data_IF_286116031850
#
_entry.id   IF_286116031850
#
_cell.length_a   1.000
_cell.length_b   1.000
_cell.length_c   1.000
_cell.angle_alpha   90.00
_cell.angle_beta   90.00
_cell.angle_gamma   90.00
#
_symmetry.space_group_name_H-M   'P 1'
#
loop_
_entity.id
_entity.type
_entity.pdbx_description
1 polymer ?
#
# COMPACT_ATOMS: atom_id res chain seq x y z
N UNK A 1 -13.56 25.31 -22.41
CA UNK A 1 -12.31 24.69 -22.78
C UNK A 1 -12.18 23.26 -21.90
N UNK A 2 -12.45 23.69 -20.59
CA UNK A 2 -12.65 22.72 -19.28
C UNK A 2 -14.11 21.40 -19.96
N UNK A 3 -15.12 22.17 -20.15
CA UNK A 3 -16.27 21.60 -20.92
C UNK A 3 -15.70 20.51 -21.82
N UNK A 4 -14.75 21.00 -23.12
CA UNK A 4 -13.95 20.28 -24.14
C UNK A 4 -13.47 18.73 -23.07
N UNK A 5 -12.60 18.82 -22.47
CA UNK A 5 -12.28 17.71 -21.75
C UNK A 5 -13.09 16.95 -21.19
N UNK A 6 -14.11 17.34 -20.62
CA UNK A 6 -15.42 16.30 -19.96
C UNK A 6 -16.34 16.01 -20.82
N UNK A 7 -16.53 16.55 -21.92
CA UNK A 7 -17.18 15.82 -22.89
C UNK A 7 -16.16 14.41 -23.81
N UNK A 8 -14.87 15.22 -23.78
CA UNK A 8 -14.28 13.85 -24.46
C UNK A 8 -14.05 12.76 -23.39
N UNK A 9 -13.84 13.17 -22.47
CA UNK A 9 -13.65 11.85 -20.78
C UNK A 9 -14.81 11.41 -20.96
N UNK A 10 -16.00 11.79 -21.29
CA UNK A 10 -17.58 10.99 -20.95
C UNK A 10 -17.95 10.09 -22.76
N UNK A 11 -16.80 10.20 -23.19
CA UNK A 11 -16.87 9.80 -25.04
C UNK A 11 -16.27 8.75 -24.70
N UNK A 12 -15.26 8.65 -23.94
CA UNK A 12 -13.92 7.98 -23.86
C UNK A 12 -13.93 6.78 -23.18
N UNK A 13 -15.51 6.60 -21.76
CA UNK A 13 -15.28 5.61 -21.00
C UNK A 13 -16.35 4.74 -21.53
N UNK A 14 -17.50 4.98 -22.21
CA UNK A 14 -18.34 4.38 -22.86
C UNK A 14 -18.38 4.03 -24.52
N UNK A 15 -18.04 3.12 -24.96
CA UNK A 15 -18.09 2.22 -25.82
C UNK A 15 -17.25 1.06 -26.82
N UNK A 16 -17.33 0.31 -26.31
CA UNK A 16 -16.83 -1.09 -27.16
C UNK A 16 -15.43 -1.45 -28.03
N UNK A 17 -14.71 -2.64 -27.59
CA UNK A 17 -14.37 -3.96 -28.58
C UNK A 17 -12.55 -3.88 -28.82
N UNK A 18 -12.34 -4.85 -28.68
CA UNK A 18 -10.64 -5.21 -28.36
C UNK A 18 -9.54 -5.22 -29.34
N UNK A 19 -10.35 -4.62 -30.90
CA UNK A 19 -9.29 -4.43 -31.93
C UNK A 19 -8.67 -3.29 -31.71
N UNK A 20 -9.93 -2.12 -31.55
CA UNK A 20 -9.45 -0.58 -31.00
C UNK A 20 -8.43 -0.91 -30.12
N UNK A 21 -8.73 -1.40 -29.17
CA UNK A 21 -7.91 -1.54 -27.67
C UNK A 21 -6.48 -1.20 -27.71
N UNK A 22 -6.08 -2.50 -29.07
CA UNK A 22 -4.27 -2.68 -29.78
C UNK A 22 -3.59 -1.45 -29.98
N UNK A 23 -4.54 -0.99 -31.00
CA UNK A 23 -3.98 -0.10 -31.57
C UNK A 23 -4.17 1.58 -31.04
N UNK A 24 -5.05 1.46 -30.20
CA UNK A 24 -5.04 2.92 -29.28
C UNK A 24 -4.23 2.74 -28.03
N UNK A 25 -3.62 1.06 -27.36
CA UNK A 25 -2.98 1.37 -26.85
C UNK A 25 -1.58 1.69 -27.00
N UNK A 26 -1.00 0.85 -28.61
CA UNK A 26 0.31 1.33 -29.30
C UNK A 26 0.55 2.76 -29.89
N UNK A 27 -0.77 3.73 -29.69
CA UNK A 27 -0.96 5.11 -29.85
C UNK A 27 -1.11 5.55 -28.39
N UNK A 28 -1.12 5.36 -27.34
CA UNK A 28 -0.80 5.56 -26.21
C UNK A 28 0.58 5.63 -25.59
N UNK A 29 1.03 3.84 -25.82
CA UNK A 29 2.38 3.65 -25.18
C UNK A 29 3.24 4.53 -25.83
N UNK A 30 3.13 5.22 -27.14
CA UNK A 30 3.67 6.24 -28.02
C UNK A 30 3.79 7.45 -27.35
N UNK A 31 2.30 7.63 -27.11
CA UNK A 31 2.17 9.63 -26.40
C UNK A 31 2.27 9.43 -24.66
N UNK A 32 2.40 8.02 -24.17
CA UNK A 32 2.92 7.71 -22.82
C UNK A 32 4.35 7.78 -23.08
N UNK A 33 5.32 7.24 -23.64
CA UNK A 33 6.58 8.26 -24.02
C UNK A 33 6.82 8.83 -24.37
N UNK A 34 6.27 10.03 -25.12
CA UNK A 34 6.38 11.26 -25.74
C UNK A 34 5.91 12.24 -24.51
N UNK A 35 5.31 11.75 -23.42
CA UNK A 35 4.26 12.37 -21.80
C UNK A 35 5.67 12.22 -21.53
N UNK A 36 6.26 11.46 -20.74
CA UNK A 36 7.13 11.00 -20.13
C UNK A 36 8.75 11.58 -20.38
N UNK A 37 9.19 11.62 -21.80
CA UNK A 37 10.33 12.59 -22.42
C UNK A 37 10.15 13.98 -22.09
N UNK A 38 8.52 14.64 -22.53
CA UNK A 38 8.55 15.69 -22.12
C UNK A 38 7.94 16.47 -20.56
N UNK A 39 8.01 15.51 -20.09
CA UNK A 39 7.76 15.42 -18.27
C UNK A 39 9.26 15.65 -17.46
N UNK A 40 10.23 14.62 -18.20
CA UNK A 40 11.62 14.64 -17.91
C UNK A 40 12.45 16.05 -18.40
N UNK A 41 11.87 16.45 -19.31
CA UNK A 41 12.37 17.96 -19.93
C UNK A 41 11.65 18.97 -18.77
N UNK A 42 10.61 18.68 -18.75
CA UNK A 42 9.89 20.00 -17.99
C UNK A 42 10.54 20.17 -16.59
N UNK A 43 10.78 18.63 -15.74
CA UNK A 43 11.46 19.17 -14.58
C UNK A 43 13.34 19.40 -14.55
N UNK A 44 13.58 19.00 -15.67
CA UNK A 44 14.98 19.72 -15.63
C UNK A 44 15.28 20.99 -16.29
N UNK A 45 14.87 21.91 -16.08
CA UNK A 45 14.92 23.26 -16.90
C UNK A 45 16.40 23.95 -17.05
N UNK A 46 16.79 23.77 -15.67
CA UNK A 46 18.57 24.25 -15.80
C UNK A 46 19.64 23.44 -16.56
N UNK A 47 19.55 22.38 -16.74
CA UNK A 47 20.08 21.29 -17.17
C UNK A 47 20.00 21.15 -18.60
N UNK A 48 18.82 21.52 -19.11
CA UNK A 48 18.27 21.21 -20.75
C UNK A 48 18.21 22.44 -21.63
N UNK A 49 18.83 23.35 -21.26
CA UNK A 49 18.60 24.18 -22.23
C UNK A 49 19.21 24.77 -24.00
N UNK A 50 19.98 23.71 -23.76
CA UNK A 50 20.70 23.33 -25.27
C UNK A 50 19.62 22.66 -25.84
N UNK A 51 18.84 21.29 -25.30
CA UNK A 51 17.65 20.26 -25.75
C UNK A 51 16.21 21.54 -26.08
N UNK A 52 15.65 22.33 -24.77
CA UNK A 52 14.58 23.26 -24.98
C UNK A 52 15.05 23.74 -26.59
N UNK A 53 15.79 24.60 -27.46
CA UNK A 53 16.31 24.82 -27.89
C UNK A 53 15.97 24.50 -29.33
N UNK A 54 16.13 23.20 -29.23
CA UNK A 54 15.81 22.11 -30.42
C UNK A 54 14.31 21.63 -30.84
N UNK A 55 13.87 21.91 -30.23
CA UNK A 55 12.12 22.27 -30.01
C UNK A 55 11.70 22.57 -30.57
N UNK A 56 10.65 21.69 -31.36
CA UNK A 56 9.71 22.96 -32.55
C UNK A 56 8.73 23.62 -31.51
N UNK A 57 7.93 24.44 -31.96
CA UNK A 57 6.85 25.10 -31.47
C UNK A 57 5.89 24.02 -30.74
N UNK A 58 5.37 23.29 -31.46
CA UNK A 58 4.29 22.26 -30.71
C UNK A 58 4.78 21.59 -29.28
N UNK A 59 5.88 20.73 -29.66
CA UNK A 59 6.53 20.28 -28.26
C UNK A 59 6.89 21.67 -26.93
N UNK A 60 6.88 22.91 -27.42
CA UNK A 60 7.44 23.43 -26.96
C UNK A 60 5.88 23.75 -25.96
N UNK A 61 5.25 24.24 -26.66
CA UNK A 61 3.70 23.93 -26.03
C UNK A 61 3.70 22.71 -24.98
N UNK A 62 3.61 21.72 -25.90
CA UNK A 62 3.33 20.60 -24.45
C UNK A 62 4.16 20.34 -23.27
N UNK A 63 5.28 20.84 -23.82
CA UNK A 63 6.56 20.57 -22.44
C UNK A 63 5.66 21.93 -21.35
N UNK A 64 5.56 23.22 -21.95
CA UNK A 64 4.70 24.28 -20.85
C UNK A 64 3.42 23.83 -20.42
N UNK A 65 2.66 22.92 -21.15
CA UNK A 65 1.31 22.39 -20.50
C UNK A 65 1.69 21.45 -19.63
N UNK A 66 2.73 20.54 -19.82
CA UNK A 66 2.99 19.63 -18.29
C UNK A 66 3.30 20.09 -17.47
N UNK A 67 3.97 21.23 -17.72
CA UNK A 67 5.02 22.22 -16.27
C UNK A 67 3.12 22.68 -15.78
N UNK A 68 2.66 23.76 -16.45
CA UNK A 68 1.23 24.08 -15.85
C UNK A 68 0.91 22.85 -14.68
N UNK A 69 0.24 21.64 -15.49
CA UNK A 69 -0.29 20.73 -14.88
C UNK A 69 0.18 20.15 -13.78
N UNK A 70 1.40 20.24 -14.02
CA UNK A 70 2.45 19.58 -12.30
C UNK A 70 2.40 20.28 -11.50
N UNK A 71 2.68 22.03 -11.84
CA UNK A 71 2.37 23.06 -10.79
C UNK A 71 1.40 22.40 -10.01
N UNK A 72 -0.27 22.88 -10.63
CA UNK A 72 -1.50 22.69 -10.36
C UNK A 72 -1.31 21.32 -9.40
N UNK A 73 -0.93 20.26 -9.72
CA UNK A 73 -1.30 18.72 -9.02
C UNK A 73 -0.35 19.40 -7.79
N UNK A 74 0.80 19.63 -7.60
CA UNK A 74 2.02 20.14 -7.02
C UNK A 74 1.30 21.37 -5.65
N UNK A 75 -0.01 22.16 -5.96
CA UNK A 75 -0.42 22.96 -5.77
C UNK A 75 -1.74 22.43 -4.51
N UNK A 76 -2.50 21.58 -5.52
CA UNK A 76 -3.52 20.61 -5.08
C UNK A 76 -3.01 20.13 -3.85
N UNK A 77 -1.93 18.91 -4.21
CA UNK A 77 -1.26 18.56 -3.36
C UNK A 77 -0.70 19.00 -1.82
N UNK A 78 -0.22 20.21 -2.44
CA UNK A 78 -0.07 21.12 -1.19
C UNK A 78 -0.71 21.70 -0.21
N UNK A 79 -2.06 22.13 -0.67
CA UNK A 79 -3.45 22.47 -0.02
C UNK A 79 -3.89 21.48 0.78
N UNK A 80 -3.63 20.16 -0.18
CA UNK A 80 -4.00 18.94 0.81
C UNK A 80 -3.82 18.53 1.90
N UNK A 81 -1.99 18.80 1.82
CA UNK A 81 -1.50 18.68 2.96
C UNK A 81 -1.57 19.60 4.10
N UNK A 82 -2.01 20.94 3.61
CA UNK A 82 -1.84 21.57 4.57
C UNK A 82 -3.58 21.84 4.81
N UNK A 83 -4.46 21.37 4.21
CA UNK A 83 -5.72 21.45 4.95
C UNK A 83 -5.50 19.92 5.96
N UNK A 84 -5.02 19.01 5.41
CA UNK A 84 -4.66 17.36 6.34
C UNK A 84 -3.85 17.79 7.26
N UNK A 85 -2.81 18.62 7.22
CA UNK A 85 -2.37 19.24 8.58
C UNK A 85 -2.99 19.94 9.36
N UNK A 86 -4.04 20.71 9.30
CA UNK A 86 -4.79 21.64 9.68
C UNK A 86 -5.77 20.70 10.82
N UNK A 87 -6.48 19.71 9.83
CA UNK A 87 -7.04 18.50 10.61
C UNK A 87 -6.33 17.82 11.45
N UNK A 88 -5.51 17.92 11.37
CA UNK A 88 -4.14 16.96 12.39
C UNK A 88 -4.11 18.23 13.72
N UNK A 89 -3.42 19.33 13.37
CA UNK A 89 -3.26 20.30 14.01
C UNK A 89 -4.37 20.26 15.50
N UNK A 90 -6.11 20.79 14.91
CA UNK A 90 -7.25 20.91 15.34
C UNK A 90 -7.64 19.50 16.45
N UNK A 91 -6.87 18.55 16.55
CA UNK A 91 -7.25 17.23 16.69
C UNK A 91 -8.14 16.47 16.07
N UNK A 92 -8.61 17.11 14.79
CA UNK A 92 -10.04 16.89 14.16
C UNK A 92 -9.09 15.92 13.26
N UNK A 93 -8.57 14.68 13.26
CA UNK A 93 -8.47 13.76 12.33
C UNK A 93 -9.95 13.42 11.97
N UNK A 94 -10.28 13.27 10.97
CA UNK A 94 -11.75 13.29 10.11
C UNK A 94 -12.16 12.18 11.16
N UNK A 95 -12.48 11.88 12.05
CA UNK A 95 -13.24 10.81 12.64
C UNK A 95 -14.38 9.93 12.12
N UNK A 96 -15.07 11.20 10.88
CA UNK A 96 -15.55 10.52 10.01
C UNK A 96 -14.85 8.97 8.84
N UNK A 97 -13.47 9.54 8.45
CA UNK A 97 -13.04 8.37 7.81
C UNK A 97 -12.42 6.83 8.72
N UNK A 98 -12.21 7.06 10.01
CA UNK A 98 -12.27 5.79 11.29
C UNK A 98 -14.01 5.18 11.53
N UNK A 99 -14.51 6.35 11.37
CA UNK A 99 -16.06 5.50 11.17
C UNK A 99 -16.21 5.13 10.37
N UNK A 100 -16.53 5.59 9.11
CA UNK A 100 -16.22 4.63 7.56
C UNK A 100 -15.98 3.34 7.62
N UNK A 101 -14.62 3.25 7.73
CA UNK A 101 -13.61 2.53 7.50
C UNK A 101 -13.99 1.41 8.54
N UNK A 102 -14.41 1.23 10.03
CA UNK A 102 -14.71 0.91 11.09
C UNK A 102 -16.12 -0.04 10.43
N UNK A 103 -17.26 0.92 10.36
CA UNK A 103 -18.61 0.68 10.08
C UNK A 103 -19.07 -0.57 8.83
N UNK A 104 -17.73 -0.58 7.96
CA UNK A 104 -17.40 -1.07 6.86
C UNK A 104 -16.97 -2.57 7.29
N UNK A 105 -15.91 -2.53 8.28
CA UNK A 105 -15.44 -3.67 8.39
C UNK A 105 -16.73 -4.91 9.54
N UNK A 106 -17.21 -3.74 10.09
CA UNK A 106 -18.30 -4.23 10.97
C UNK A 106 -19.64 -4.72 10.05
N UNK A 107 -20.10 -4.40 8.88
CA UNK A 107 -20.45 -4.98 7.89
C UNK A 107 -20.08 -5.84 6.96
N UNK A 108 -19.05 -5.86 6.80
CA UNK A 108 -18.07 -7.43 6.24
C UNK A 108 -17.96 -8.08 7.17
N UNK A 109 -17.47 -8.34 8.40
CA UNK A 109 -17.84 -8.99 9.77
C UNK A 109 -18.98 -9.91 9.86
N UNK A 110 -20.29 -9.11 9.78
CA UNK A 110 -21.43 -9.67 9.98
C UNK A 110 -22.22 -10.81 8.66
N UNK A 111 -21.40 -11.42 8.04
CA UNK A 111 -21.74 -12.31 7.15
C UNK A 111 -20.43 -13.45 7.05
N UNK A 112 -20.87 -14.74 6.84
CA UNK A 112 -19.97 -15.47 6.14
C UNK A 112 -19.28 -15.05 5.08
N UNK A 113 -17.91 -15.32 4.14
CA UNK A 113 -16.93 -14.38 2.97
C UNK A 113 -15.68 -15.44 3.01
N UNK A 114 -14.88 -15.37 1.76
CA UNK A 114 -13.52 -15.83 1.93
C UNK A 114 -13.03 -14.90 1.76
N UNK A 115 -12.90 -13.76 2.10
CA UNK A 115 -12.10 -12.71 2.76
C UNK A 115 -11.36 -12.30 3.70
N UNK A 116 -9.78 -12.43 4.09
CA UNK A 116 -9.49 -12.19 5.08
C UNK A 116 -8.75 -10.74 5.62
N UNK A 117 -9.33 -9.96 6.50
CA UNK A 117 -8.41 -8.98 6.70
C UNK A 117 -7.27 -8.66 7.21
N UNK A 118 -6.31 -7.93 6.14
CA UNK A 118 -4.89 -7.44 6.65
C UNK A 118 -4.54 -6.09 7.34
N UNK A 119 -3.32 -5.52 7.10
CA UNK A 119 -2.87 -4.50 7.11
C UNK A 119 -3.42 -3.51 8.15
N UNK A 120 -3.44 -2.40 8.26
CA UNK A 120 -3.55 -1.67 9.37
C UNK A 120 -4.87 -1.71 10.28
N UNK A 121 -5.90 -1.68 9.96
CA UNK A 121 -7.14 -2.34 10.48
C UNK A 121 -7.14 -3.67 11.55
N UNK A 122 -6.46 -4.79 10.74
CA UNK A 122 -5.91 -5.89 11.48
C UNK A 122 -4.67 -5.80 12.34
N UNK A 123 -3.82 -4.92 12.17
CA UNK A 123 -3.00 -4.33 13.60
C UNK A 123 -3.53 -4.00 14.56
N UNK A 124 -4.89 -2.90 14.52
CA UNK A 124 -5.30 -2.21 15.75
C UNK A 124 -5.58 -3.39 16.96
N UNK A 125 -5.56 -4.41 17.23
CA UNK A 125 -5.67 -5.47 18.56
C UNK A 125 -4.50 -5.14 19.05
N UNK A 126 -3.24 -5.51 18.15
CA UNK A 126 -1.94 -5.64 18.64
C UNK A 126 -1.06 -4.50 19.48
N UNK A 127 -1.95 -3.27 18.85
CA UNK A 127 -1.56 -1.87 20.01
C UNK A 127 -2.14 -1.66 20.80
N UNK A 128 -0.87 -0.87 22.57
CA UNK A 128 -1.36 -1.02 23.39
C UNK A 128 -2.70 0.57 22.71
N UNK A 129 -3.53 0.68 23.82
CA UNK A 129 -4.50 2.04 23.66
C UNK A 129 -4.04 3.40 23.85
N UNK A 130 -2.80 3.37 24.44
CA UNK A 130 -2.08 4.74 24.63
C UNK A 130 -1.44 4.90 22.60
N UNK A 131 -1.35 4.11 21.87
CA UNK A 131 -0.79 4.14 20.86
C UNK A 131 -2.04 4.26 20.15
N UNK A 132 -2.11 5.54 19.54
CA UNK A 132 -3.18 5.52 18.19
C UNK A 132 -2.46 5.54 16.63
N UNK A 133 -2.45 4.74 16.60
CA UNK A 133 -2.28 3.96 15.09
C UNK A 133 -3.52 4.23 14.07
N UNK A 134 -3.49 5.12 13.15
CA UNK A 134 -4.55 5.37 12.41
C UNK A 134 -4.33 4.66 10.86
N UNK A 135 -5.19 4.34 10.00
CA UNK A 135 -5.12 3.36 9.03
C UNK A 135 -5.79 4.37 8.11
N UNK A 136 -5.44 4.71 6.60
CA UNK A 136 -5.57 5.11 5.40
C UNK A 136 -6.41 4.46 4.71
N UNK A 137 -6.38 3.19 4.75
CA UNK A 137 -6.86 1.83 3.71
C UNK A 137 -7.65 0.79 4.43
N UNK A 138 -8.12 0.11 3.95
CA UNK A 138 -8.66 -1.19 4.33
C UNK A 138 -8.31 -2.28 3.34
N UNK A 139 -7.73 -3.02 4.41
CA UNK A 139 -6.72 -4.27 2.98
C UNK A 139 -7.36 -5.56 3.62
N UNK A 140 -8.06 -6.17 2.34
CA UNK A 140 -8.00 -7.78 2.50
C UNK A 140 -7.68 -8.42 1.73
N UNK A 141 -7.51 -9.66 1.93
CA UNK A 141 -7.16 -11.50 1.29
C UNK A 141 -8.03 -12.10 0.93
N UNK A 142 -8.75 -12.02 -0.65
CA UNK A 142 -9.44 -13.11 -0.82
C UNK A 142 -8.44 -14.15 -1.43
N UNK A 143 -8.82 -15.25 -0.42
CA UNK A 143 -8.02 -17.02 0.01
C UNK A 143 -8.42 -17.88 -0.94
N UNK A 144 -9.83 -17.69 -1.69
CA UNK A 144 -9.80 -18.65 -3.00
C UNK A 144 -9.27 -18.78 -4.13
N UNK A 145 -8.78 -19.75 -5.26
CA UNK A 145 -8.73 -19.69 -6.11
C UNK A 145 -9.43 -18.82 -7.42
N UNK A 146 -8.83 -17.71 -7.97
CA UNK A 146 -8.90 -16.61 -9.34
C UNK A 146 -8.54 -17.62 -10.75
N UNK A 147 -9.66 -17.79 -11.36
CA UNK A 147 -9.54 -18.36 -12.55
C UNK A 147 -9.33 -17.51 -13.84
N UNK A 148 -9.66 -15.67 -13.64
CA UNK A 148 -9.32 -14.65 -14.56
C UNK A 148 -10.12 -13.14 -13.58
N UNK A 149 -9.96 -12.38 -14.43
CA UNK A 149 -10.10 -11.13 -14.30
C UNK A 149 -11.83 -10.56 -13.79
N UNK A 150 -12.68 -11.45 -14.90
CA UNK A 150 -13.88 -11.27 -14.82
C UNK A 150 -14.40 -12.22 -13.59
N UNK A 151 -13.86 -13.17 -13.01
CA UNK A 151 -14.38 -14.32 -12.27
C UNK A 151 -14.22 -13.08 -11.04
N UNK A 152 -12.89 -12.67 -11.02
CA UNK A 152 -12.79 -11.54 -9.81
C UNK A 152 -13.67 -10.31 -9.41
N UNK A 153 -13.88 -9.91 -10.42
CA UNK A 153 -14.52 -8.46 -10.58
C UNK A 153 -16.09 -8.69 -10.06
N UNK A 154 -16.44 -9.80 -10.67
CA UNK A 154 -17.71 -10.55 -10.69
C UNK A 154 -17.55 -10.71 -8.92
N UNK A 155 -17.20 -11.57 -7.92
CA UNK A 155 -16.71 -12.07 -6.62
C UNK A 155 -16.66 -10.95 -5.98
N UNK A 156 -15.67 -9.74 -6.11
CA UNK A 156 -15.44 -8.70 -5.48
C UNK A 156 -16.33 -7.68 -5.28
N UNK A 157 -16.81 -7.36 -6.71
CA UNK A 157 -18.40 -6.67 -6.64
C UNK A 157 -18.99 -7.29 -5.59
N UNK A 158 -19.98 -8.53 -5.76
CA UNK A 158 -21.07 -8.69 -5.08
C UNK A 158 -20.72 -9.28 -3.68
N UNK A 159 -19.50 -9.11 -3.05
CA UNK A 159 -19.14 -9.22 -2.05
C UNK A 159 -19.05 -7.12 -1.44
N UNK A 160 -18.66 -6.67 -2.02
CA UNK A 160 -18.63 -5.21 -1.77
C UNK A 160 -20.75 -5.11 -1.92
N UNK A 161 -21.26 -5.24 -2.81
CA UNK A 161 -22.64 -4.78 -2.94
C UNK A 161 -23.41 -5.66 -1.55
N UNK A 162 -23.00 -6.70 -1.32
CA UNK A 162 -23.63 -6.94 0.11
C UNK A 162 -22.97 -6.35 1.46
N UNK A 163 -22.15 -5.63 1.74
CA UNK A 163 -21.74 -5.03 2.49
C UNK A 163 -22.39 -3.39 2.83
N UNK A 164 -22.33 -2.96 1.22
CA UNK A 164 -23.04 -1.99 0.95
C UNK A 164 -24.63 -1.69 1.43
N UNK A 165 -25.29 -2.80 1.41
CA UNK A 165 -26.63 -3.17 0.99
C UNK A 165 -26.75 -3.47 3.04
N UNK A 166 -25.81 -4.10 3.22
CA UNK A 166 -26.49 -4.48 5.04
C UNK A 166 -26.37 -2.81 5.66
N UNK A 167 -27.46 -3.02 6.66
CA UNK A 167 -27.63 -1.81 7.28
C UNK A 167 -27.35 -2.26 8.97
N UNK A 168 -27.12 -1.57 9.81
CA UNK A 168 -26.81 -1.93 10.95
C UNK A 168 -27.77 -0.88 11.56
N UNK A 169 -29.05 -1.19 12.12
CA UNK A 169 -29.21 0.19 13.30
C UNK A 169 -28.50 0.45 14.26
N UNK A 170 -28.80 2.19 14.20
CA UNK A 170 -27.83 2.88 14.42
C UNK A 170 -26.50 3.25 14.70
N UNK A 171 -25.90 2.98 13.28
CA UNK A 171 -24.56 3.13 13.04
C UNK A 171 -24.31 4.74 11.98
N UNK A 172 -25.28 4.99 11.60
CA UNK A 172 -25.57 6.60 11.51
C UNK A 172 -24.73 6.58 9.78
N UNK A 173 -24.26 5.57 9.27
CA UNK A 173 -24.03 5.41 7.84
C UNK A 173 -24.40 4.94 6.81
N UNK A 174 -24.20 5.53 5.59
CA UNK A 174 -25.20 5.24 4.61
C UNK A 174 -23.85 4.88 3.28
N UNK A 175 -23.49 3.37 3.12
CA UNK A 175 -22.60 3.29 1.80
C UNK A 175 -23.20 4.01 0.57
N UNK A 176 -22.82 3.73 -0.25
CA UNK A 176 -23.27 3.97 -1.91
C UNK A 176 -21.84 3.58 -2.78
N UNK A 177 -22.32 2.95 -3.68
CA UNK A 177 -21.61 2.78 -4.75
C UNK A 177 -21.00 4.28 -5.35
N UNK A 178 -19.79 4.36 -5.42
CA UNK A 178 -19.15 5.76 -6.34
C UNK A 178 -20.47 6.32 -7.47
N UNK A 179 -20.32 7.00 -7.82
CA UNK A 179 -20.38 7.86 -9.08
C UNK A 179 -20.29 7.32 -9.74
N UNK A 180 -19.19 6.90 -10.16
CA UNK A 180 -18.04 6.14 -11.15
C UNK A 180 -17.91 4.90 -11.67
N UNK A 181 -18.75 4.07 -10.71
CA UNK A 181 -19.30 2.95 -10.41
C UNK A 181 -18.44 2.07 -9.64
N UNK A 182 -18.10 0.86 -9.65
CA UNK A 182 -17.26 0.24 -8.79
C UNK A 182 -16.35 -0.66 -9.95
N UNK A 183 -15.28 0.57 -9.59
CA UNK A 183 -14.13 -0.11 -11.29
C UNK A 183 -13.17 -0.80 -10.17
N UNK A 184 -12.98 -2.03 -10.25
CA UNK A 184 -11.39 -2.44 -9.65
C UNK A 184 -10.43 -2.08 -10.57
N UNK A 185 -9.51 -1.28 -10.17
CA UNK A 185 -8.15 -0.93 -10.52
C UNK A 185 -7.14 -2.08 -10.88
N UNK A 186 -6.81 -1.69 -11.79
CA UNK A 186 -5.41 -2.59 -11.96
C UNK A 186 -5.85 -4.37 -11.98
N UNK A 187 -6.49 -4.80 -12.19
CA UNK A 187 -6.60 -6.18 -11.66
C UNK A 187 -5.90 -7.02 -12.73
N UNK A 188 -4.88 -6.51 -13.94
CA UNK A 188 -4.04 -7.02 -14.71
C UNK A 188 -2.54 -6.24 -14.55
N UNK A 189 -2.75 -5.71 -12.95
CA UNK A 189 -1.42 -5.33 -13.06
C UNK A 189 -0.80 -5.78 -11.39
N UNK A 190 0.11 -7.06 -11.63
CA UNK A 190 0.93 -7.82 -10.44
C UNK A 190 2.26 -6.88 -10.66
N UNK A 191 2.61 -6.02 -9.38
CA UNK A 191 3.84 -5.12 -9.62
C UNK A 191 5.22 -6.58 -9.19
N UNK A 192 6.09 -6.11 -9.64
CA UNK A 192 6.83 -7.85 -10.27
C UNK A 192 7.35 -8.34 -8.71
N UNK A 193 7.51 -7.02 -7.42
CA UNK A 193 7.41 -7.55 -6.44
C UNK A 193 6.39 -7.50 -5.44
N UNK A 194 5.07 -7.45 -5.69
CA UNK A 194 4.08 -7.21 -4.63
C UNK A 194 2.56 -8.32 -4.91
N UNK A 195 2.19 -8.42 -4.14
CA UNK A 195 0.51 -9.28 -4.24
C UNK A 195 -0.11 -8.29 -5.64
N UNK A 196 -0.62 -9.61 -6.30
CA UNK A 196 -1.69 -8.75 -7.34
C UNK A 196 -3.04 -7.90 -6.18
N UNK A 197 -3.16 -6.78 -6.50
CA UNK A 197 -4.02 -5.90 -5.56
C UNK A 197 -4.46 -5.33 -6.42
N UNK A 198 -5.86 -5.20 -6.19
CA UNK A 198 -7.02 -4.63 -6.27
C UNK A 198 -7.32 -3.71 -5.94
N UNK A 199 -7.74 -1.65 -6.11
CA UNK A 199 -8.98 -1.13 -5.51
C UNK A 199 -9.70 -0.78 -5.80
N UNK A 200 -11.25 -0.52 -5.09
CA UNK A 200 -11.86 0.10 -5.60
C UNK A 200 -12.43 1.47 -4.61
N UNK A 201 -13.47 2.40 -5.00
CA UNK A 201 -13.54 3.00 -3.97
C UNK A 201 -15.39 3.14 -3.69
N UNK A 202 -15.56 3.69 -2.22
CA UNK A 202 -17.14 3.58 -1.93
C UNK A 202 -17.34 4.99 -0.93
N UNK A 203 -18.61 5.37 -1.55
CA UNK A 203 -19.02 6.77 -1.01
C UNK A 203 -19.56 6.40 0.28
N UNK A 204 -19.27 6.90 1.15
CA UNK A 204 -19.65 6.65 2.72
C UNK A 204 -20.48 8.02 3.16
N UNK A 205 -21.39 8.01 3.47
CA UNK A 205 -22.47 9.10 4.10
C UNK A 205 -22.81 8.86 5.21
N UNK A 206 -22.15 9.99 6.40
CA UNK A 206 -22.42 9.97 7.78
C UNK A 206 -23.62 10.94 8.12
N UNK A 207 -24.56 10.81 8.82
CA UNK A 207 -25.79 11.90 9.60
C UNK A 207 -26.29 11.82 8.26
N UNK A 208 -26.34 11.48 7.34
CA UNK A 208 -26.88 12.02 6.11
C UNK A 208 -26.79 13.69 5.22
N UNK A 209 -25.25 13.64 6.19
CA UNK A 209 -24.47 15.30 5.78
C UNK A 209 -23.26 15.34 5.23
N UNK A 210 -22.59 14.34 5.96
CA UNK A 210 -20.95 14.30 5.45
C UNK A 210 -20.76 12.93 4.21
N UNK A 211 -20.38 13.35 3.37
CA UNK A 211 -19.93 12.19 2.41
C UNK A 211 -18.42 12.39 2.33
N UNK A 212 -17.62 11.19 2.54
CA UNK A 212 -16.24 10.88 2.22
C UNK A 212 -16.33 9.59 1.25
N UNK A 213 -15.38 9.75 0.11
CA UNK A 213 -14.92 8.39 -0.50
C UNK A 213 -13.82 7.78 0.19
N UNK A 214 -14.21 6.50 0.87
CA UNK A 214 -13.18 5.20 1.41
C UNK A 214 -12.51 4.38 0.25
N UNK A 215 -11.55 3.94 0.16
CA UNK A 215 -10.76 3.14 -0.41
C UNK A 215 -10.34 2.00 0.15
N UNK A 216 -11.21 0.28 -0.56
CA UNK A 216 -10.98 -0.95 -0.22
C UNK A 216 -9.54 -1.47 -0.91
N UNK A 217 -9.54 -2.02 -0.75
CA UNK A 217 -7.71 -2.70 -1.46
C UNK A 217 -8.63 -4.71 -1.03
N UNK A 218 -7.97 -5.16 -2.38
CA UNK A 218 -8.11 -6.77 -1.94
C UNK A 218 -6.85 -7.56 -2.73
N UNK A 219 -6.02 -8.18 -1.92
CA UNK A 219 -4.89 -8.80 -2.81
C UNK A 219 -5.76 -10.27 -2.75
N UNK A 220 -4.74 -11.10 -4.05
CA UNK A 220 -5.94 -12.18 -4.53
C UNK A 220 -4.71 -12.97 -5.06
N UNK A 221 -5.53 -14.48 -5.25
CA UNK A 221 -4.09 -15.47 -5.59
C UNK A 221 -2.84 -15.34 -4.65
N UNK A 222 -3.11 -15.50 -2.89
CA UNK A 222 -2.33 -15.38 -1.94
C UNK A 222 -2.47 -16.59 -1.46
N UNK A 223 -1.29 -17.46 -1.39
CA UNK A 223 -1.73 -18.51 -0.06
C UNK A 223 -1.23 -18.43 1.21
N UNK A 224 -2.58 -17.69 1.99
CA UNK A 224 -2.22 -18.29 3.81
C UNK A 224 -1.43 -19.17 4.11
N UNK A 225 -0.13 -18.75 4.37
CA UNK A 225 0.39 -19.88 4.98
C UNK A 225 -0.08 -20.86 6.16
N UNK A 226 -0.42 -19.88 7.05
CA UNK A 226 -0.91 -20.10 8.60
C UNK A 226 -2.63 -19.62 8.30
N UNK A 227 -3.70 -20.36 8.94
CA UNK A 227 -4.66 -20.15 9.61
C UNK A 227 -5.07 -18.35 10.20
N UNK A 228 -6.27 -17.90 9.58
CA UNK A 228 -6.73 -16.69 9.64
C UNK A 228 -6.96 -16.88 11.41
N UNK A 229 -7.17 -15.90 11.88
CA UNK A 229 -7.63 -15.42 13.71
C UNK A 229 -8.83 -14.75 13.87
N UNK A 230 -9.22 -15.11 14.82
CA UNK A 230 -10.57 -14.20 14.93
C UNK A 230 -9.69 -13.16 16.08
N UNK A 231 -10.99 -12.24 16.60
CA UNK A 231 -10.83 -11.18 17.71
C UNK A 231 -11.68 -10.22 17.68
N UNK A 232 -11.81 -9.21 18.85
CA UNK A 232 -12.75 -8.79 19.39
C UNK A 232 -11.95 -7.13 18.66
N UNK A 233 -12.40 -6.76 17.90
CA UNK A 233 -12.42 -5.38 17.55
C UNK A 233 -13.21 -4.39 18.55
N UNK A 234 -12.06 -3.23 18.70
CA UNK A 234 -12.67 -2.25 19.43
C UNK A 234 -12.26 -0.86 18.78
N UNK A 235 -14.10 -0.67 17.79
CA UNK A 235 -13.63 0.67 17.10
C UNK A 235 -13.56 1.79 18.30
N UNK A 236 -13.04 2.78 17.35
CA UNK A 236 -13.21 4.34 18.37
C UNK A 236 -14.67 4.59 18.23
N UNK A 237 -15.60 4.48 17.79
CA UNK A 237 -17.59 4.43 17.75
C UNK A 237 -17.76 3.42 17.81
N UNK A 238 -18.84 3.28 18.65
CA UNK A 238 -19.09 2.42 19.40
C UNK A 238 -18.84 0.88 19.58
N UNK A 239 -20.28 -0.04 19.63
CA UNK A 239 -19.78 -1.42 20.46
C UNK A 239 -19.10 -1.96 19.46
N UNK A 240 -17.81 -3.04 20.55
CA UNK A 240 -16.92 -3.59 19.89
C UNK A 240 -17.70 -4.73 19.63
N UNK A 241 -17.09 -5.59 18.37
CA UNK A 241 -17.20 -6.62 17.68
C UNK A 241 -16.41 -7.60 17.16
N UNK A 242 -16.77 -8.98 16.37
CA UNK A 242 -16.17 -10.00 16.43
C UNK A 242 -15.27 -9.81 15.04
N UNK A 243 -14.11 -9.91 14.61
CA UNK A 243 -13.78 -9.81 12.98
C UNK A 243 -13.08 -11.22 12.92
N UNK A 244 -13.83 -12.24 12.30
CA UNK A 244 -14.02 -14.02 12.03
C UNK A 244 -12.18 -13.89 11.41
N UNK A 245 -12.23 -13.40 10.44
CA UNK A 245 -10.86 -13.98 9.78
C UNK A 245 -10.36 -12.37 9.52
N UNK A 246 -9.31 -12.66 9.99
CA UNK A 246 -7.99 -11.76 9.82
C UNK A 246 -6.52 -12.87 9.90
N UNK A 247 -5.57 -12.10 9.40
CA UNK A 247 -4.68 -12.31 9.08
C UNK A 247 -3.51 -12.43 10.51
N UNK A 248 -2.64 -13.39 10.37
CA UNK A 248 -2.29 -14.05 11.60
C UNK A 248 -1.16 -13.05 12.34
N UNK A 249 -0.35 -12.66 13.40
CA UNK A 249 0.69 -11.92 13.96
C UNK A 249 1.57 -12.18 13.18
N UNK A 250 2.32 -13.79 12.64
CA UNK A 250 3.02 -13.88 12.26
C UNK A 250 3.32 -13.54 10.98
N UNK A 251 2.24 -14.03 10.61
CA UNK A 251 2.46 -13.29 8.47
C UNK A 251 2.22 -11.96 8.31
N UNK A 252 1.62 -11.03 8.90
CA UNK A 252 1.01 -9.72 8.87
C UNK A 252 3.05 -9.10 9.28
N UNK A 253 4.11 -9.40 10.30
CA UNK A 253 5.22 -9.33 10.87
C UNK A 253 6.11 -9.51 9.38
N UNK A 254 5.54 -10.57 8.58
CA UNK A 254 6.23 -11.25 7.52
C UNK A 254 6.35 -10.48 6.45
N UNK A 255 5.09 -9.66 6.15
CA UNK A 255 4.38 -9.52 5.16
C UNK A 255 5.20 -7.67 4.85
N UNK A 256 5.35 -6.89 6.33
CA UNK A 256 5.90 -5.67 6.59
C UNK A 256 7.43 -5.71 6.53
N UNK A 257 8.15 -6.98 7.09
CA UNK A 257 9.56 -6.63 7.10
C UNK A 257 10.02 -6.99 5.30
N UNK A 258 8.99 -7.72 4.53
CA UNK A 258 8.86 -7.89 2.95
C UNK A 258 9.16 -7.01 2.38
N UNK A 259 8.28 -6.14 2.60
CA UNK A 259 7.99 -4.95 1.86
C UNK A 259 8.89 -3.92 2.51
N UNK A 260 9.29 -3.50 3.83
CA UNK A 260 10.29 -3.22 3.66
C UNK A 260 11.77 -3.42 3.50
N UNK A 261 12.17 -4.25 2.86
CA UNK A 261 13.30 -4.71 2.12
C UNK A 261 12.97 -4.62 0.32
N UNK A 262 11.26 -4.67 0.02
CA UNK A 262 11.12 -4.64 -1.15
C UNK A 262 11.41 -2.81 -1.17
N UNK A 263 10.52 -1.64 -0.87
CA UNK A 263 10.82 -0.55 -0.86
C UNK A 263 9.92 0.16 0.93
N UNK A 264 11.41 0.55 1.80
CA UNK A 264 11.23 0.85 2.93
C UNK A 264 10.30 1.85 3.70
N UNK A 265 8.75 1.22 4.12
CA UNK A 265 8.15 2.70 4.27
C UNK A 265 7.53 2.95 5.66
N UNK A 266 7.80 3.86 6.30
CA UNK A 266 7.61 4.29 7.53
C UNK A 266 6.31 3.84 7.89
N UNK A 267 5.35 3.62 7.71
CA UNK A 267 4.21 2.78 8.43
C UNK A 267 4.64 1.12 9.03
N UNK A 268 5.76 0.50 8.29
CA UNK A 268 6.10 -0.74 8.30
C UNK A 268 6.56 -0.29 8.84
N UNK A 269 7.72 0.19 9.12
CA UNK A 269 8.77 -0.12 10.16
C UNK A 269 8.29 0.36 11.65
N UNK A 270 7.51 1.36 11.91
CA UNK A 270 6.51 1.85 12.70
C UNK A 270 5.84 0.48 13.34
N UNK A 271 4.88 0.06 12.72
CA UNK A 271 4.26 -1.06 12.83
C UNK A 271 5.05 -2.28 13.62
N UNK A 272 6.02 -2.66 12.96
CA UNK A 272 7.40 -3.71 13.44
C UNK A 272 7.80 -3.85 14.28
N UNK A 273 7.91 -2.33 14.96
CA UNK A 273 8.58 -2.17 15.74
C UNK A 273 7.94 -2.33 17.63
N UNK A 274 6.37 -1.93 17.11
CA UNK A 274 5.79 -2.67 18.49
C UNK A 274 5.07 -3.83 17.98
N UNK A 275 5.01 -3.97 16.89
CA UNK A 275 4.44 -5.78 16.29
C UNK A 275 5.44 -7.14 17.21
N UNK A 276 6.62 -6.96 16.69
CA UNK A 276 7.86 -7.61 17.42
C UNK A 276 8.60 -7.90 18.56
N UNK A 277 7.39 -6.67 19.62
CA UNK A 277 8.15 -6.37 20.76
C UNK A 277 6.33 -7.25 21.68
N UNK A 278 5.11 -7.31 21.04
CA UNK A 278 4.01 -7.49 21.80
C UNK A 278 4.03 -9.08 22.15
N UNK A 279 3.31 -8.96 23.31
CA UNK A 279 3.55 -10.53 24.12
C UNK A 279 3.05 -11.79 23.12
N UNK A 280 1.88 -11.41 22.82
CA UNK A 280 1.67 -13.07 21.63
C UNK A 280 2.90 -12.95 20.74
N UNK A 281 3.99 -12.62 20.59
CA UNK A 281 4.53 -12.76 19.68
C UNK A 281 6.25 -13.82 19.94
N UNK A 282 5.84 -14.46 20.43
CA UNK A 282 6.31 -16.06 21.59
C UNK A 282 7.32 -16.64 20.12
N UNK A 283 7.90 -17.85 20.92
CA UNK A 283 8.64 -18.77 20.23
C UNK A 283 8.21 -19.05 18.79
N UNK A 284 7.07 -19.61 18.85
CA UNK A 284 6.24 -20.48 17.37
C UNK A 284 6.14 -18.88 16.71
N UNK A 285 5.68 -18.05 17.25
CA UNK A 285 5.23 -16.99 16.31
C UNK A 285 6.41 -16.66 15.67
N UNK A 286 7.43 -15.96 16.47
CA UNK A 286 8.96 -15.75 15.89
C UNK A 286 9.49 -16.77 14.88
N UNK A 287 9.19 -17.98 15.13
CA UNK A 287 9.66 -18.97 14.34
C UNK A 287 8.99 -18.84 12.83
N UNK A 288 7.74 -18.49 13.15
CA UNK A 288 6.59 -19.28 11.95
C UNK A 288 6.79 -17.72 10.73
N UNK A 289 6.97 -16.51 11.46
CA UNK A 289 7.52 -15.33 10.72
C UNK A 289 8.55 -15.17 10.12
N UNK A 290 9.30 -15.43 10.11
CA UNK A 290 10.99 -16.12 10.21
C UNK A 290 10.64 -16.78 8.94
N UNK A 291 9.87 -18.12 9.01
CA UNK A 291 9.55 -18.95 7.93
C UNK A 291 8.98 -17.85 6.80
N UNK A 292 8.08 -17.51 7.46
CA UNK A 292 6.89 -16.47 6.25
C UNK A 292 7.85 -15.66 5.56
N UNK A 293 8.78 -15.08 6.32
CA UNK A 293 9.80 -13.80 5.71
C UNK A 293 10.70 -14.26 4.33
N UNK A 294 11.23 -15.67 4.73
CA UNK A 294 11.54 -16.71 3.43
C UNK A 294 10.94 -16.63 2.51
N UNK A 295 9.25 -17.49 2.34
CA UNK A 295 8.50 -18.01 1.50
C UNK A 295 8.19 -16.57 0.76
N UNK A 296 8.47 -15.43 1.17
CA UNK A 296 7.84 -14.15 0.74
C UNK A 296 9.02 -13.61 -0.42
N UNK A 297 10.40 -13.59 0.43
CA UNK A 297 11.06 -13.20 -0.19
C UNK A 297 11.46 -13.58 -1.78
N UNK A 298 11.42 -15.41 -1.36
CA UNK A 298 11.70 -16.18 -2.41
C UNK A 298 10.62 -15.91 -3.82
N UNK A 299 9.57 -15.85 -3.60
CA UNK A 299 8.33 -15.36 -4.32
C UNK A 299 8.60 -14.08 -4.66
N UNK A 300 8.62 -12.94 -4.22
CA UNK A 300 8.90 -11.36 -4.15
C UNK A 300 10.27 -11.24 -5.55
N UNK A 301 11.47 -12.12 -5.23
CA UNK A 301 12.85 -11.77 -5.58
C UNK A 301 13.34 -11.35 -4.77
N UNK A 302 13.35 -10.62 -3.45
CA UNK A 302 14.09 -9.80 -2.47
C UNK A 302 15.20 -10.51 -2.41
N UNK A 303 16.39 -10.14 -2.01
CA UNK A 303 17.85 -10.85 -0.99
C UNK A 303 17.43 -10.70 0.49
N UNK A 304 16.57 -11.62 0.92
CA UNK A 304 16.29 -11.56 2.43
C UNK A 304 17.75 -11.41 3.13
N UNK A 305 19.23 -11.46 2.80
CA UNK A 305 20.49 -10.89 3.46
C UNK A 305 20.53 -9.63 3.38
N UNK A 306 19.58 -8.44 3.04
CA UNK A 306 19.56 -7.29 2.72
C UNK A 306 18.98 -7.12 4.13
N UNK A 307 18.40 -7.30 5.42
CA UNK A 307 17.58 -7.72 6.19
C UNK A 307 19.22 -6.47 7.21
N UNK A 308 20.24 -7.34 6.94
CA UNK A 308 21.84 -6.99 7.43
C UNK A 308 21.62 -5.33 7.54
N UNK A 309 20.89 -4.42 7.01
CA UNK A 309 20.90 -3.12 7.14
C UNK A 309 19.90 -2.71 8.11
N UNK A 310 19.35 -3.32 8.63
CA UNK A 310 18.25 -3.17 9.96
C UNK A 310 18.49 -3.84 10.86
N UNK A 311 19.03 -5.03 11.25
CA UNK A 311 19.44 -5.68 12.22
C UNK A 311 21.24 -5.15 12.41
N UNK A 312 21.44 -4.31 11.89
CA UNK A 312 23.14 -3.90 11.52
C UNK A 312 23.06 -2.60 12.12
N UNK A 313 24.06 -1.44 12.30
CA UNK A 313 23.80 -0.54 11.88
C UNK A 313 24.41 0.33 11.02
N UNK A 314 23.86 0.27 9.77
CA UNK A 314 23.89 0.66 8.41
C UNK A 314 22.77 1.96 8.22
N UNK A 315 21.19 0.83 8.70
CA UNK A 315 20.55 2.32 8.53
C UNK A 315 20.14 2.99 9.23
N UNK A 316 20.69 2.94 10.96
CA UNK A 316 20.84 3.88 11.87
C UNK A 316 21.85 4.94 11.62
N UNK A 317 23.21 4.34 11.01
CA UNK A 317 24.28 5.04 10.65
C UNK A 317 23.78 5.97 9.25
N UNK A 318 22.74 5.47 8.53
CA UNK A 318 22.60 6.42 7.13
C UNK A 318 21.63 7.57 7.39
N UNK A 319 20.61 7.41 8.84
CA UNK A 319 19.87 8.59 9.05
C UNK A 319 20.50 9.53 10.26
N UNK A 320 21.69 8.95 10.99
CA UNK A 320 22.44 9.81 11.61
C UNK A 320 23.37 10.72 10.87
N UNK A 321 24.11 10.35 9.56
CA UNK A 321 24.55 11.35 8.60
C UNK A 321 23.32 12.41 8.12
N UNK A 322 22.80 11.44 7.54
CA UNK A 322 21.95 12.60 6.92
C UNK A 322 20.88 13.71 7.94
N UNK A 323 20.22 13.21 8.75
CA UNK A 323 19.95 14.57 9.72
C UNK A 323 20.85 15.67 10.20
N UNK A 324 22.22 14.78 10.13
CA UNK A 324 23.34 15.69 10.42
C UNK A 324 24.27 16.64 9.95
N UNK A 325 23.66 16.78 8.55
CA UNK A 325 23.81 17.43 7.56
C UNK A 325 25.26 16.76 7.02
N UNK A 326 25.53 15.53 6.71
CA UNK A 326 26.76 15.37 6.88
C UNK A 326 26.75 13.83 5.41
N UNK A 327 25.69 14.65 4.56
CA UNK A 327 25.81 14.10 3.12
C UNK A 327 26.95 14.11 2.15
N UNK A 328 27.43 14.75 2.20
CA UNK A 328 28.77 15.28 1.55
C UNK A 328 30.22 14.21 1.95
N UNK A 329 30.08 13.72 2.97
CA UNK A 329 30.89 12.38 3.32
C UNK A 329 31.12 11.49 2.69
N UNK A 330 32.50 11.04 2.36
CA UNK A 330 32.50 10.13 1.47
C UNK A 330 31.93 8.39 2.55
N UNK A 331 31.93 8.74 3.98
CA UNK A 331 30.96 7.73 4.45
C UNK A 331 29.36 7.73 3.84
N UNK A 332 28.76 8.47 3.75
CA UNK A 332 27.05 8.34 3.21
C UNK A 332 27.27 8.18 2.11
N UNK A 333 28.08 9.10 1.16
CA UNK A 333 28.04 8.45 -0.29
C UNK A 333 28.39 6.87 -0.62
N UNK A 334 28.89 6.30 0.56
CA UNK A 334 29.80 4.84 0.54
C UNK A 334 27.92 3.99 0.51
N UNK A 335 27.56 4.55 1.66
CA UNK A 335 26.43 4.05 2.56
C UNK A 335 25.25 4.21 1.47
N UNK A 336 24.99 5.30 0.91
CA UNK A 336 24.15 5.68 -0.37
C UNK A 336 23.79 4.77 -1.41
N UNK A 337 25.36 4.61 -1.83
CA UNK A 337 25.73 3.73 -3.30
C UNK A 337 25.29 2.65 -2.49
N UNK A 338 25.57 1.92 -1.34
CA UNK A 338 25.37 0.67 -1.05
C UNK A 338 24.09 0.11 -0.88
N UNK A 339 22.98 1.22 -0.40
CA UNK A 339 21.47 0.77 0.10
C UNK A 339 20.74 0.69 -1.61
N UNK A 340 21.43 1.92 -2.77
CA UNK A 340 20.86 1.26 -3.86
C UNK A 340 20.96 0.26 -4.68
N UNK A 341 22.67 -0.35 -4.30
CA UNK A 341 22.82 -1.32 -4.68
C UNK A 341 21.81 -2.88 -4.57
N UNK A 342 21.92 -2.76 -2.57
CA UNK A 342 20.98 -3.77 -2.14
C UNK A 342 19.53 -3.03 -2.70
N UNK A 343 19.14 -2.25 -3.73
CA UNK A 343 18.51 -2.16 -3.22
C UNK A 343 17.24 -1.71 -2.33
N UNK A 344 17.78 -1.50 -0.64
CA UNK A 344 17.16 -0.89 0.44
C UNK A 344 17.18 0.73 0.13
N UNK A 345 15.95 1.12 -0.49
CA UNK A 345 15.69 2.84 -0.35
C UNK A 345 15.14 3.16 0.50
N UNK A 346 16.11 3.71 1.52
CA UNK A 346 16.25 4.94 2.61
C UNK A 346 16.21 6.10 2.40
N UNK A 347 16.56 7.05 1.62
CA UNK A 347 16.94 8.31 1.31
C UNK A 347 15.06 8.91 1.47
N UNK A 348 14.32 8.58 0.58
CA UNK A 348 12.71 8.95 0.45
C UNK A 348 12.09 8.97 2.05
N UNK A 349 12.26 8.41 3.28
CA UNK A 349 11.97 8.68 4.34
C UNK A 349 12.34 9.86 4.87
N UNK A 350 11.13 10.19 5.82
CA UNK A 350 11.54 11.69 6.59
C UNK A 350 10.33 11.17 7.60
N UNK A 351 10.70 12.23 8.62
CA UNK A 351 10.51 12.07 10.16
C UNK A 351 8.98 12.62 9.69
N UNK A 352 8.43 13.43 8.81
CA UNK A 352 7.10 14.22 8.61
C UNK A 352 6.02 12.99 8.50
N UNK A 353 6.71 11.72 7.81
CA UNK A 353 6.04 10.78 7.52
C UNK A 353 5.40 9.98 8.73
N UNK A 354 5.82 9.84 9.95
CA UNK A 354 4.68 9.94 11.12
C UNK A 354 3.42 10.66 11.20
N UNK A 355 3.37 11.62 10.63
CA UNK A 355 1.87 12.85 10.29
C UNK A 355 1.04 11.40 10.19
N UNK A 356 1.11 10.51 9.17
CA UNK A 356 0.25 9.72 8.81
C UNK A 356 -0.29 8.95 9.33
N UNK A 357 0.47 8.66 10.23
CA UNK A 357 0.11 7.31 11.60
C UNK A 357 -0.41 7.60 12.87
N UNK A 358 0.30 8.63 13.28
CA UNK A 358 -0.55 9.20 14.50
C UNK A 358 -0.39 10.87 14.94
N UNK A 359 -1.54 11.70 15.48
CA UNK A 359 -1.57 13.32 15.02
C UNK A 359 -1.44 13.59 16.34
N UNK A 360 -1.13 12.50 17.17
CA UNK A 360 0.20 12.88 18.99
C UNK A 360 1.92 13.09 18.57
N UNK A 361 1.79 14.55 17.89
CA UNK A 361 3.02 15.52 18.20
C UNK A 361 3.73 14.78 19.40
N UNK A 362 3.52 15.26 19.97
CA UNK A 362 4.36 14.92 21.68
C UNK A 362 4.82 13.17 21.71
N UNK A 363 3.94 12.60 20.89
CA UNK A 363 4.96 11.33 21.00
C UNK A 363 5.50 10.75 19.71
N UNK A 364 5.78 11.73 18.73
CA UNK A 364 6.47 11.90 17.82
C UNK A 364 8.35 11.72 18.45
N UNK A 365 8.80 10.35 17.75
CA UNK A 365 10.31 10.11 17.47
C UNK A 365 10.85 11.88 16.78
N UNK A 366 11.99 11.87 17.54
CA UNK A 366 12.86 13.29 17.88
C UNK A 366 13.72 12.70 15.90
N UNK A 367 13.71 12.01 15.68
CA UNK A 367 14.59 11.45 14.87
C UNK A 367 14.51 10.11 14.06
N UNK A 368 14.86 9.69 12.51
CA UNK A 368 14.84 8.57 12.19
C UNK A 368 15.67 7.79 12.55
N UNK A 369 17.19 8.24 12.99
CA UNK A 369 18.17 7.20 13.95
C UNK A 369 17.58 6.62 14.90
N UNK A 370 16.24 7.29 15.91
CA UNK A 370 16.18 6.69 16.85
C UNK A 370 15.04 5.94 16.65
N UNK A 371 13.85 6.18 15.48
CA UNK A 371 13.53 5.26 14.60
C UNK A 371 13.66 3.71 14.81
N UNK A 372 15.08 3.64 13.51
CA UNK A 372 15.94 3.09 13.04
C UNK A 372 16.55 2.25 14.24
N UNK A 373 17.35 2.97 15.45
CA UNK A 373 17.47 2.15 16.38
C UNK A 373 16.88 1.24 17.43
N UNK A 374 15.33 2.04 17.37
CA UNK A 374 14.61 0.97 18.04
C UNK A 374 13.87 -0.33 16.95
N UNK A 375 13.69 0.20 15.81
CA UNK A 375 13.59 -0.97 15.05
C UNK A 375 14.54 -2.17 14.74
N UNK A 376 15.77 -1.76 14.88
CA UNK A 376 17.04 -2.63 14.95
C UNK A 376 16.98 -3.57 16.38
N UNK A 377 16.92 -2.94 17.43
CA UNK A 377 16.48 -3.32 18.53
C UNK A 377 15.35 -4.37 18.47
N UNK A 378 14.41 -4.19 17.90
CA UNK A 378 13.03 -4.93 18.39
C UNK A 378 13.40 -6.12 17.61
N UNK A 379 13.87 -5.92 16.23
CA UNK A 379 14.63 -7.26 15.34
C UNK A 379 15.17 -8.24 16.01
N UNK A 380 16.37 -7.56 16.65
CA UNK A 380 17.50 -8.56 17.56
C UNK A 380 17.02 -9.02 18.43
N UNK A 381 15.90 -8.52 19.45
CA UNK A 381 14.97 -9.27 20.81
C UNK A 381 14.20 -10.40 20.37
N UNK A 382 13.61 -10.12 18.96
CA UNK A 382 12.85 -10.82 18.21
C UNK A 382 13.74 -11.97 17.57
N UNK A 383 15.23 -11.99 17.77
CA UNK A 383 16.22 -13.16 17.20
C UNK A 383 15.80 -13.47 15.63
N UNK A 384 15.75 -12.05 14.64
CA UNK A 384 16.33 -11.88 13.39
C UNK A 384 17.65 -11.47 13.62
N UNK A 385 18.09 -12.59 13.21
CA UNK A 385 19.97 -12.44 12.89
C UNK A 385 20.25 -12.90 11.73
N UNK A 386 21.58 -12.52 11.24
CA UNK A 386 22.85 -12.57 9.36
C UNK A 386 21.86 -14.39 9.42
N UNK A 387 22.56 -14.87 10.65
CA UNK A 387 22.61 -16.31 10.50
C UNK A 387 21.48 -16.98 10.41
N UNK A 388 20.21 -16.71 10.33
CA UNK A 388 19.06 -17.11 11.25
C UNK A 388 18.28 -18.17 10.22
N UNK A 389 18.34 -17.08 9.00
CA UNK A 389 17.66 -17.64 7.69
C UNK A 389 18.58 -18.75 7.19
N UNK A 390 19.70 -19.13 7.69
CA UNK A 390 20.53 -20.37 6.76
C UNK A 390 20.28 -21.61 7.59
N UNK A 391 19.48 -21.91 9.19
CA UNK A 391 18.84 -22.74 9.75
C UNK A 391 17.55 -23.40 9.44
N UNK A 392 16.62 -21.98 8.35
CA UNK A 392 15.44 -22.17 8.07
C UNK A 392 15.28 -23.35 6.87
N UNK A 393 13.72 -24.15 7.10
CA UNK A 393 13.80 -24.98 6.26
C UNK A 393 13.59 -24.12 4.70
N UNK A 394 13.78 -24.44 3.31
CA UNK A 394 13.64 -24.26 2.27
C UNK A 394 12.35 -23.69 1.86
N UNK A 395 12.17 -22.52 0.95
CA UNK A 395 10.99 -21.65 0.78
C UNK A 395 10.00 -22.70 0.25
N UNK A 396 8.39 -22.50 0.89
CA UNK A 396 7.60 -23.85 0.12
C UNK A 396 6.03 -23.00 -0.61
N UNK A 397 6.48 -21.70 -0.62
CA UNK A 397 5.33 -20.89 -1.10
C UNK A 397 5.81 -21.23 -2.64
N UNK A 398 4.45 -20.69 -3.85
CA UNK A 398 4.51 -20.93 -5.05
C UNK A 398 3.66 -19.96 -5.32
N UNK A 399 4.05 -19.34 -6.20
CA UNK A 399 3.61 -17.74 -7.00
C UNK A 399 2.71 -18.18 -7.59
N UNK A 400 1.11 -18.12 -7.08
CA UNK A 400 -0.11 -18.50 -7.58
C UNK A 400 -0.50 -17.08 -8.91
N UNK A 401 -0.35 -17.30 -10.25
CA UNK A 401 -0.92 -16.26 -11.21
C UNK A 401 -2.64 -16.83 -11.60
N UNK A 402 -3.12 -15.80 -12.39
CA UNK A 402 -4.54 -16.24 -12.86
C UNK A 402 -3.92 -17.09 -13.83
N UNK A 403 -4.46 -18.63 -14.18
CA UNK A 403 -4.11 -19.54 -14.91
C UNK A 403 -4.83 -18.82 -16.50
N UNK A 404 -3.91 -18.86 -16.98
CA UNK A 404 -4.40 -18.37 -19.01
C UNK A 404 -5.01 -19.57 -18.78
N UNK A 405 -6.27 -19.02 -19.67
CA UNK A 405 -7.49 -19.64 -20.57
C UNK A 405 -6.75 -20.66 -21.26
N UNK A 406 -5.87 -20.35 -22.13
CA UNK A 406 -4.89 -21.46 -23.02
C UNK A 406 -4.70 -22.89 -21.87
N UNK A 407 -4.28 -23.00 -21.05
CA UNK A 407 -3.69 -23.82 -19.74
C UNK A 407 -5.04 -25.20 -19.68
N UNK A 408 -6.16 -24.53 -19.98
CA UNK A 408 -7.41 -25.70 -19.91
C UNK A 408 -7.55 -26.26 -21.27
N UNK A 409 -7.11 -25.54 -22.63
CA UNK A 409 -6.50 -26.32 -23.58
C UNK A 409 -6.00 -27.27 -23.93
N UNK A 410 -4.49 -27.32 -23.34
CA UNK A 410 -3.60 -27.92 -23.21
C UNK A 410 -4.07 -29.06 -22.44
N UNK A 411 -4.66 -29.18 -21.39
CA UNK A 411 -4.84 -30.45 -20.28
C UNK A 411 -6.27 -30.89 -21.08
N UNK A 412 -6.77 -30.61 -22.06
CA UNK A 412 -8.00 -31.17 -22.18
C UNK A 412 -7.45 -32.14 -23.95
N UNK A 413 -6.47 -31.91 -24.48
CA UNK A 413 -6.10 -32.42 -25.81
C UNK A 413 -5.10 -33.51 -25.25
N UNK A 414 -5.04 -34.04 -23.98
CA UNK A 414 -4.10 -34.96 -23.98
C UNK A 414 -4.85 -36.01 -22.95
N UNK A 415 -6.06 -35.67 -23.00
CA UNK A 415 -6.83 -36.76 -22.31
C UNK A 415 -7.57 -37.61 -23.71
#
# INVERSE_FOLDING_TARGET
MIDFFVAIWDKLVGFFVRDQYYKERKEFDKEWEEYQKYSELARNKESNEAILKKLSSKELETVFIIQQAEKAEEEIRRKENEHHKLLVETGIYDNRYAIAYESFLKRASSFEHPFVLKGGFALKHYFADEIMRYSEDIDWVYTEPLNSQSHARMIFTEWLDKIVETNIDGDRIRFEKSSYGVFWESLDYANENDFPTTSTEIRATIDNIDSLDITVQISFNLELTYPPVTFLYKPCYGNPFIVPKAVSLPVQIAWKLHQTLCYSRFKDVFDLIHLLKHPDFKELAMLRARQELVNECAVGGEDIHNLRWFIGDMATRFFYLKENNMMETEEFKNLDKMSQHDKVYLRHLKLDDYSTISHNADKWPQSLEQVFTDFKEALNNAGFTENVFSLLPPPNRKKLFFKNPEDFRASRSRS
#
